data_IF_620337706339
#
_entry.id   IF_620337706339
#
_cell.length_a   1.000
_cell.length_b   1.000
_cell.length_c   1.000
_cell.angle_alpha   90.00
_cell.angle_beta   90.00
_cell.angle_gamma   90.00
#
_symmetry.space_group_name_H-M   'P 1'
#
loop_
_entity.id
_entity.type
_entity.pdbx_description
1 polymer ?
#
# COMPACT_ATOMS: atom_id res chain seq x y z
N UNK A 1 -8.23 -3.44 6.67
CA UNK A 1 -7.29 -3.56 7.16
C UNK A 1 -7.51 -3.46 8.79
N UNK A 2 -8.32 -2.05 9.07
CA UNK A 2 -8.98 -1.74 10.53
C UNK A 2 -9.97 -2.74 10.74
N UNK A 3 -10.94 -2.67 10.18
CA UNK A 3 -11.71 -3.97 10.54
C UNK A 3 -11.27 -5.22 10.53
N UNK A 4 -9.82 -5.62 10.08
CA UNK A 4 -9.60 -6.60 10.57
C UNK A 4 -8.26 -6.40 11.45
N UNK A 5 -8.13 -5.76 11.85
CA UNK A 5 -7.24 -5.26 13.04
C UNK A 5 -8.17 -4.98 14.46
N UNK A 6 -9.30 -4.89 14.52
CA UNK A 6 -9.83 -4.84 16.00
C UNK A 6 -11.06 -6.30 16.17
N UNK A 7 -10.49 -7.42 15.86
CA UNK A 7 -10.47 -8.57 16.02
C UNK A 7 -8.79 -8.95 16.73
N UNK A 8 -7.91 -8.73 15.86
CA UNK A 8 -7.23 -9.49 15.80
C UNK A 8 -6.04 -8.56 16.80
N UNK A 9 -5.83 -7.81 17.25
CA UNK A 9 -4.96 -7.36 18.01
C UNK A 9 -5.28 -7.83 19.95
N UNK A 10 -6.41 -8.01 19.88
CA UNK A 10 -6.74 -9.20 20.68
C UNK A 10 -6.36 -10.58 20.33
N UNK A 11 -6.57 -11.05 18.84
CA UNK A 11 -5.93 -12.43 18.73
C UNK A 11 -4.41 -12.21 18.37
N UNK A 12 -3.96 -11.53 18.31
CA UNK A 12 -2.71 -11.72 18.48
C UNK A 12 -1.83 -11.52 19.42
N UNK A 13 -2.16 -11.28 20.50
CA UNK A 13 -1.81 -12.44 21.85
C UNK A 13 -1.99 -13.58 22.10
N UNK A 14 -2.77 -13.89 21.42
CA UNK A 14 -3.41 -15.73 21.02
C UNK A 14 -2.81 -16.61 19.49
N UNK A 15 -2.34 -15.72 18.58
CA UNK A 15 -2.14 -16.20 17.62
C UNK A 15 -0.23 -16.18 16.74
N UNK A 16 0.32 -15.48 17.89
CA UNK A 16 1.50 -15.05 17.95
C UNK A 16 1.85 -14.12 16.69
N UNK A 17 3.18 -13.72 16.56
CA UNK A 17 3.42 -12.69 15.86
C UNK A 17 3.20 -12.80 14.44
N UNK A 18 3.14 -13.33 13.77
CA UNK A 18 2.43 -13.63 12.70
C UNK A 18 1.56 -12.76 11.61
N UNK A 19 0.40 -12.46 12.17
CA UNK A 19 -0.27 -11.69 11.69
C UNK A 19 0.06 -10.33 11.52
N UNK A 20 1.21 -9.75 12.61
CA UNK A 20 1.70 -8.45 12.31
C UNK A 20 3.09 -8.79 11.56
N UNK A 21 3.33 -10.19 11.48
CA UNK A 21 4.43 -9.63 9.71
C UNK A 21 3.74 -9.86 8.97
N UNK A 22 2.45 -10.83 8.76
CA UNK A 22 1.98 -10.25 7.19
C UNK A 22 1.72 -9.17 7.07
N UNK A 23 1.17 -8.12 8.22
CA UNK A 23 0.58 -6.71 7.45
C UNK A 23 1.42 -5.82 7.25
N UNK A 24 2.71 -6.10 8.06
CA UNK A 24 3.69 -5.12 7.92
C UNK A 24 4.64 -5.24 6.64
N UNK A 25 5.08 -6.43 6.34
CA UNK A 25 5.69 -7.12 5.45
C UNK A 25 5.50 -7.76 4.21
N UNK A 26 4.90 -8.57 4.45
CA UNK A 26 4.34 -9.59 3.35
C UNK A 26 3.08 -9.18 2.46
N UNK A 27 1.71 -8.49 3.19
CA UNK A 27 1.52 -7.92 1.87
C UNK A 27 1.46 -6.78 1.54
N UNK A 28 2.34 -5.63 2.35
CA UNK A 28 2.84 -4.64 1.01
C UNK A 28 3.91 -5.02 0.39
N UNK A 29 4.79 -6.51 0.46
CA UNK A 29 5.71 -6.68 -0.38
C UNK A 29 4.80 -7.20 -1.60
N UNK A 30 4.42 -8.14 -1.43
CA UNK A 30 2.84 -8.63 -2.63
C UNK A 30 2.24 -7.49 -3.29
N UNK A 31 1.37 -7.03 -2.81
CA UNK A 31 0.93 -5.82 -2.93
C UNK A 31 1.83 -4.21 -4.04
N UNK A 32 3.02 -4.32 -3.61
CA UNK A 32 3.62 -3.66 -4.28
C UNK A 32 4.41 -4.11 -5.50
N UNK A 33 4.57 -5.30 -5.70
CA UNK A 33 5.08 -5.91 -6.88
C UNK A 33 4.01 -6.66 -7.76
N UNK A 34 2.88 -6.52 -7.49
CA UNK A 34 1.47 -6.34 -8.22
C UNK A 34 1.23 -5.30 -8.79
N UNK A 35 0.76 -4.10 -8.20
CA UNK A 35 0.49 -2.74 -8.10
C UNK A 35 1.99 -2.08 -8.73
N UNK A 36 3.02 -1.81 -8.78
CA UNK A 36 4.23 -1.19 -8.89
C UNK A 36 5.25 -1.93 -10.25
N UNK A 37 5.02 -3.17 -9.62
CA UNK A 37 6.23 -3.93 -10.77
C UNK A 37 5.33 -4.25 -11.91
N UNK A 38 4.08 -4.97 -11.75
CA UNK A 38 3.36 -5.25 -12.58
C UNK A 38 2.02 -4.34 -13.19
N UNK A 39 1.39 -3.98 -12.65
CA UNK A 39 0.61 -2.78 -13.32
C UNK A 39 1.17 -1.51 -13.47
N UNK A 40 1.66 -0.67 -13.17
CA UNK A 40 2.08 0.71 -12.86
C UNK A 40 3.30 0.36 -13.99
N UNK A 41 4.10 -0.75 -14.53
CA UNK A 41 5.06 -1.15 -15.25
C UNK A 41 5.11 -1.26 -16.36
N UNK A 42 3.06 -1.87 -16.83
CA UNK A 42 2.80 -1.98 -17.90
C UNK A 42 2.16 -0.88 -18.11
N UNK A 43 2.10 -0.01 -17.89
CA UNK A 43 0.74 1.69 -17.63
C UNK A 43 2.17 2.27 -18.25
N UNK A 44 3.57 2.17 -17.76
CA UNK A 44 4.60 3.26 -17.79
C UNK A 44 4.95 2.99 -19.63
N UNK A 45 5.11 1.80 -19.67
CA UNK A 45 5.16 1.30 -20.97
C UNK A 45 4.41 2.04 -21.91
N UNK A 46 2.88 1.77 -21.99
CA UNK A 46 2.08 2.02 -22.49
C UNK A 46 1.58 3.72 -22.93
N UNK A 47 1.43 4.70 -21.43
CA UNK A 47 1.79 5.82 -21.64
C UNK A 47 2.43 6.78 -21.45
N UNK A 48 3.49 6.22 -21.11
CA UNK A 48 5.03 7.08 -20.50
C UNK A 48 5.13 7.18 -19.49
N UNK A 49 6.04 8.17 -18.92
CA UNK A 49 6.67 8.88 -17.42
C UNK A 49 6.40 10.04 -17.37
N UNK A 50 5.49 10.69 -18.55
CA UNK A 50 5.32 12.01 -18.91
C UNK A 50 4.02 12.25 -17.25
N UNK A 51 4.43 13.47 -16.23
CA UNK A 51 3.50 13.75 -15.26
C UNK A 51 3.24 15.05 -15.07
N UNK A 52 2.13 15.55 -14.54
CA UNK A 52 1.67 16.62 -14.09
C UNK A 52 1.60 16.76 -12.37
N UNK A 53 2.13 17.59 -11.99
CA UNK A 53 2.08 18.46 -10.61
C UNK A 53 2.87 16.84 -9.77
N UNK A 54 4.17 16.50 -10.64
CA UNK A 54 4.76 14.92 -10.09
C UNK A 54 3.99 14.05 -10.20
N UNK A 55 2.84 13.85 -10.65
CA UNK A 55 1.44 12.19 -10.69
C UNK A 55 1.87 11.80 -12.47
N UNK A 56 2.28 10.51 -12.65
CA UNK A 56 2.25 10.03 -13.97
C UNK A 56 0.33 9.92 -13.70
N UNK A 57 0.09 9.78 -15.31
CA UNK A 57 -0.91 8.84 -15.57
C UNK A 57 -1.00 7.34 -15.03
N UNK A 58 -0.32 6.84 -15.50
CA UNK A 58 0.27 5.14 -14.60
C UNK A 58 0.04 5.39 -12.94
N UNK A 59 1.24 6.35 -12.31
CA UNK A 59 0.43 5.83 -11.10
C UNK A 59 -0.35 5.96 -10.79
N UNK A 60 -1.52 7.71 -11.19
CA UNK A 60 -3.02 7.59 -11.12
C UNK A 60 -3.83 6.44 -11.41
N UNK A 61 -3.91 6.03 -12.47
CA UNK A 61 -4.63 4.41 -12.43
C UNK A 61 -4.39 3.40 -11.37
N UNK A 62 -3.18 3.11 -11.26
CA UNK A 62 -2.45 2.32 -10.78
C UNK A 62 -3.09 2.68 -8.98
N UNK A 63 -2.78 3.46 -8.61
CA UNK A 63 -3.24 4.02 -7.20
C UNK A 63 -5.19 3.90 -7.20
N UNK A 64 -5.63 4.25 -8.29
CA UNK A 64 -7.18 4.42 -8.14
C UNK A 64 -7.48 2.70 -7.94
N UNK A 65 -7.04 1.67 -9.01
CA UNK A 65 -7.02 0.20 -8.74
C UNK A 65 -6.53 -0.18 -7.36
N UNK A 66 -5.16 0.50 -6.63
CA UNK A 66 -4.95 0.14 -5.48
C UNK A 66 -5.97 0.35 -4.46
N UNK A 67 -6.63 1.46 -4.48
CA UNK A 67 -7.81 1.90 -3.65
C UNK A 67 -9.03 1.14 -3.86
N UNK A 68 -9.71 0.83 -4.86
CA UNK A 68 -10.80 -0.25 -5.33
C UNK A 68 -10.32 -1.61 -4.69
N UNK A 69 -9.24 -2.23 -5.12
CA UNK A 69 -9.02 -3.32 -3.90
C UNK A 69 -9.12 -3.41 -3.09
N UNK A 70 -8.90 -2.27 -2.35
CA UNK A 70 -9.01 -2.28 -0.95
C UNK A 70 -10.71 -2.53 -0.32
N UNK A 71 -11.80 -2.07 -0.98
CA UNK A 71 -12.88 -1.86 -1.09
C UNK A 71 -13.24 -3.10 -0.75
N UNK A 72 -12.44 -4.10 -1.59
CA UNK A 72 -12.87 -5.71 -0.48
C UNK A 72 -12.99 -6.10 1.01
N UNK A 73 -11.84 -5.36 1.72
CA UNK A 73 -11.42 -5.72 3.15
C UNK A 73 -11.48 -4.40 3.90
N UNK A 74 -12.19 -3.63 3.37
CA UNK A 74 -12.33 -1.34 4.16
C UNK A 74 -13.44 -1.27 3.95
N UNK A 75 -14.03 -0.36 4.90
CA UNK A 75 -14.72 0.80 4.83
C UNK A 75 -14.48 1.81 3.38
N UNK A 76 -15.47 2.17 2.74
CA UNK A 76 -15.27 3.00 1.38
C UNK A 76 -14.18 4.46 2.14
N UNK A 77 -14.33 4.57 3.53
CA UNK A 77 -13.52 6.04 3.51
C UNK A 77 -12.17 5.34 3.74
N UNK A 78 -11.81 4.55 4.52
CA UNK A 78 -10.13 3.84 4.55
C UNK A 78 -9.85 3.13 3.21
N UNK A 79 -10.61 2.99 2.24
CA UNK A 79 -10.28 2.24 1.26
C UNK A 79 -9.74 3.64 0.19
N UNK A 80 -10.75 4.55 0.44
CA UNK A 80 -10.20 6.24 -0.20
C UNK A 80 -8.93 6.62 0.33
N UNK A 81 -8.83 6.52 1.52
CA UNK A 81 -7.67 6.94 2.53
C UNK A 81 -6.67 6.64 1.60
N UNK A 82 -6.46 5.58 1.30
CA UNK A 82 -5.01 4.57 0.88
C UNK A 82 -4.48 5.15 -0.44
N UNK A 83 -5.31 6.02 -1.12
CA UNK A 83 -4.76 6.91 -2.21
C UNK A 83 -3.83 7.82 -2.36
N UNK A 84 -3.50 8.91 -0.81
CA UNK A 84 -2.70 9.08 -0.84
C UNK A 84 -1.10 8.91 -0.57
N UNK A 85 -0.95 7.62 0.09
CA UNK A 85 0.27 6.76 0.23
C UNK A 85 0.55 5.98 -1.06
N UNK A 86 -0.53 5.75 -1.47
CA UNK A 86 -0.07 4.83 -3.09
C UNK A 86 -0.02 5.98 -4.06
N UNK A 87 -0.23 7.23 -4.39
CA UNK A 87 0.39 7.95 -4.85
C UNK A 87 1.85 8.29 -4.87
N UNK A 88 2.12 8.47 -3.62
CA UNK A 88 3.66 8.90 -3.05
C UNK A 88 4.63 7.39 -3.35
N UNK A 89 4.37 6.28 -2.89
CA UNK A 89 4.70 5.22 -3.62
C UNK A 89 5.01 5.05 -5.24
N UNK A 90 3.99 5.18 -5.92
CA UNK A 90 4.00 5.12 -7.13
C UNK A 90 5.04 5.84 -7.84
N UNK A 91 5.00 7.37 -7.29
CA UNK A 91 5.72 8.67 -7.47
C UNK A 91 7.47 7.94 -6.48
N UNK A 92 7.56 7.42 -5.94
CA UNK A 92 9.04 6.81 -5.07
C UNK A 92 9.83 6.01 -6.16
N UNK A 93 8.49 4.76 -7.16
CA UNK A 93 8.88 3.95 -8.07
C UNK A 93 9.53 4.37 -9.13
N UNK A 94 8.61 5.72 -9.76
CA UNK A 94 8.66 6.27 -10.99
C UNK A 94 10.13 7.11 -11.11
N UNK A 95 10.67 7.60 -9.81
CA UNK A 95 11.46 8.49 -9.53
C UNK A 95 12.77 7.60 -9.04
N UNK A 96 13.11 6.32 -8.63
CA UNK A 96 14.05 5.36 -8.93
C UNK A 96 13.97 4.54 -9.57
N UNK A 97 13.02 4.29 -10.63
CA UNK A 97 12.64 3.33 -11.24
C UNK A 97 12.95 1.34 -11.13
N UNK A 98 12.50 1.60 -9.65
CA UNK A 98 12.92 0.42 -9.03
C UNK A 98 11.60 0.26 -7.81
N UNK A 99 11.16 -1.52 -7.71
CA UNK A 99 9.90 -1.40 -7.00
C UNK A 99 10.14 -1.70 -5.51
N UNK A 100 11.72 -1.52 -5.13
CA UNK A 100 12.21 -1.93 -3.70
C UNK A 100 12.08 -0.48 -3.18
N UNK A 101 12.22 0.20 -3.68
CA UNK A 101 12.09 2.08 -2.54
C UNK A 101 10.67 1.79 -2.03
N UNK A 102 9.16 1.59 -3.01
CA UNK A 102 8.13 1.99 -2.81
C UNK A 102 8.23 0.57 -1.62
N UNK A 103 8.48 -0.83 -2.09
CA UNK A 103 8.29 -1.92 -1.14
C UNK A 103 8.42 -1.27 0.46
N UNK A 104 10.09 -0.40 0.43
CA UNK A 104 10.63 0.02 1.96
C UNK A 104 9.67 0.92 2.22
N UNK A 105 9.20 1.79 1.60
CA UNK A 105 7.91 2.77 2.21
C UNK A 105 6.96 2.82 2.76
N UNK A 106 6.41 1.76 2.14
CA UNK A 106 5.04 0.60 2.49
C UNK A 106 4.56 0.31 3.74
N UNK A 107 6.14 -0.94 3.78
CA UNK A 107 6.10 -1.62 5.02
C UNK A 107 6.67 -0.29 6.45
N UNK A 108 7.65 0.58 6.22
CA UNK A 108 7.60 1.90 6.92
C UNK A 108 6.07 2.75 7.02
N UNK A 109 5.42 2.43 6.37
CA UNK A 109 4.29 3.43 6.61
C UNK A 109 3.05 2.18 7.32
N UNK A 110 2.95 1.26 7.09
CA UNK A 110 2.22 0.48 7.56
C UNK A 110 2.69 -0.08 8.99
N UNK A 111 4.15 -0.26 9.45
CA UNK A 111 4.64 -0.27 10.56
C UNK A 111 4.50 1.00 11.82
N UNK A 112 4.60 2.52 11.07
CA UNK A 112 4.00 3.32 11.47
C UNK A 112 2.46 3.10 11.80
N UNK A 113 1.23 3.21 11.14
CA UNK A 113 0.09 2.61 11.41
C UNK A 113 -0.12 1.48 12.40
N UNK A 114 0.82 0.21 12.50
CA UNK A 114 0.42 -0.95 13.74
C UNK A 114 0.83 -0.12 14.77
N UNK A 115 1.84 0.76 15.28
CA UNK A 115 2.00 1.47 16.39
C UNK A 115 1.60 2.31 16.78
N UNK A 116 1.35 3.20 16.33
CA UNK A 116 0.09 3.83 16.33
C UNK A 116 -1.01 3.41 16.92
N UNK A 117 -1.67 2.58 16.12
CA UNK A 117 -3.07 1.43 16.82
C UNK A 117 -2.42 0.08 17.73
N UNK A 118 -1.54 -0.04 18.10
CA UNK A 118 -0.89 -0.35 19.58
C UNK A 118 -1.07 0.33 20.87
N UNK A 119 -0.72 1.48 20.23
CA UNK A 119 -0.47 2.40 21.56
C UNK A 119 -1.64 3.62 22.22
N UNK A 120 -2.80 3.24 20.93
CA UNK A 120 -4.06 3.37 21.34
C UNK A 120 -5.01 3.22 22.23
N UNK A 121 -4.97 1.81 22.81
CA UNK A 121 -5.50 0.64 22.82
C UNK A 121 -5.23 0.90 24.38
#
# INVERSE_FOLDING_TARGET
MWWLLAPHVGAARVAGGWPLLAGIVLYPVLEELCFRGLLQGWLLQRLGGATHAGISAANLITSLAFAAAHLHAQPPAWALATLLPSLVFGWVRERYGRVLPAIALHVYYNAGLMLCALWLR
#
